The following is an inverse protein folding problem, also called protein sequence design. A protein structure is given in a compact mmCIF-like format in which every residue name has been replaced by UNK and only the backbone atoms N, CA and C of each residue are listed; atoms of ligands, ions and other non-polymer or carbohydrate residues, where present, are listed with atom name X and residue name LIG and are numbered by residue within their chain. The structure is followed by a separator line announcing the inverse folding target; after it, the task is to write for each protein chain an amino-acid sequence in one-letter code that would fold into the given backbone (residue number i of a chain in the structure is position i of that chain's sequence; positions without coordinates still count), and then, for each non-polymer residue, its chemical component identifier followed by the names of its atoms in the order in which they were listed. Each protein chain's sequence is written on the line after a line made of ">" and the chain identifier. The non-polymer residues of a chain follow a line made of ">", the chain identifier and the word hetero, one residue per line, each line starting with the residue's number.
data_IF_974609952745
#
_entry.id   IF_974609952745
#
_cell.length_a   1.000
_cell.length_b   1.000
_cell.length_c   1.000
_cell.angle_alpha   90.00
_cell.angle_beta   90.00
_cell.angle_gamma   90.00
#
_symmetry.space_group_name_H-M   'P 1'
#
loop_
_entity.id
_entity.type
_entity.pdbx_description
1 polymer ?
#
# COMPACT_ATOMS: atom_id res chain seq x y z
N UNK A 1 2.29 13.49 -11.19
CA UNK A 1 1.00 13.09 -10.41
C UNK A 1 -0.11 11.90 -10.10
N UNK A 2 0.27 10.93 -11.40
CA UNK A 2 -0.17 10.14 -11.81
C UNK A 2 0.25 8.62 -10.79
N UNK A 3 1.37 8.30 -10.21
CA UNK A 3 1.70 7.34 -8.78
C UNK A 3 0.75 8.37 -7.84
N UNK A 4 0.41 9.41 -7.64
CA UNK A 4 -0.66 9.56 -6.04
C UNK A 4 -1.68 9.47 -6.19
N UNK A 5 -2.58 9.25 -7.68
CA UNK A 5 -3.76 8.49 -7.68
C UNK A 5 -3.52 7.25 -7.62
N UNK A 6 -2.48 6.37 -7.99
CA UNK A 6 -2.59 5.34 -8.12
C UNK A 6 -2.15 4.69 -6.50
N UNK A 7 -1.24 5.57 -5.53
CA UNK A 7 -1.36 5.27 -4.42
C UNK A 7 -2.64 5.65 -3.64
N UNK A 8 -3.97 6.73 -4.01
CA UNK A 8 -5.20 6.85 -3.64
C UNK A 8 -5.95 5.42 -3.84
N UNK A 9 -6.14 5.41 -4.63
CA UNK A 9 -6.70 4.11 -5.23
C UNK A 9 -6.56 2.81 -4.53
N UNK A 10 -5.30 2.76 -4.08
CA UNK A 10 -4.62 1.74 -2.97
C UNK A 10 -4.89 2.06 -1.87
N UNK A 11 -5.29 2.68 -1.23
CA UNK A 11 -4.62 3.43 -0.07
C UNK A 11 -6.67 2.94 0.46
N UNK A 12 -7.44 3.59 -0.82
CA UNK A 12 -8.95 3.34 -0.83
C UNK A 12 -9.36 1.35 -0.50
N UNK A 13 -8.79 1.25 -1.49
CA UNK A 13 -8.91 -0.67 -1.31
C UNK A 13 -8.60 -0.82 -0.28
N UNK A 14 -6.87 -0.65 0.44
CA UNK A 14 -6.88 -1.03 1.64
C UNK A 14 -7.19 -0.71 2.47
N UNK A 15 -8.20 0.25 2.82
CA UNK A 15 -8.98 0.82 3.80
C UNK A 15 -10.24 -0.25 4.19
N UNK A 16 -10.99 -0.65 2.92
CA UNK A 16 -12.21 -1.49 2.62
C UNK A 16 -11.65 -2.78 2.58
N UNK A 17 -10.31 -3.17 2.51
CA UNK A 17 -9.59 -4.97 2.79
C UNK A 17 -9.80 -4.78 4.13
N UNK A 18 -9.31 -3.64 4.70
CA UNK A 18 -8.93 -4.04 6.40
C UNK A 18 -10.35 -4.00 7.14
N UNK A 19 -11.50 -3.42 6.86
CA UNK A 19 -12.82 -3.75 6.98
C UNK A 19 -13.39 -4.87 6.87
N UNK A 20 -12.90 -5.79 6.01
CA UNK A 20 -13.99 -6.99 5.65
C UNK A 20 -12.86 -7.82 6.63
N UNK A 21 -11.20 -7.99 6.44
CA UNK A 21 -10.58 -9.04 6.88
C UNK A 21 -10.51 -8.93 8.48
N UNK A 22 -10.29 -7.62 9.33
CA UNK A 22 -9.48 -7.55 10.55
C UNK A 22 -11.28 -6.44 10.79
N UNK A 23 -12.10 -6.71 10.97
CA UNK A 23 -13.56 -6.32 11.24
C UNK A 23 -13.15 -5.66 13.03
N UNK A 24 -12.54 -6.74 13.84
CA UNK A 24 -13.26 -6.60 15.34
C UNK A 24 -11.37 -5.97 15.78
N UNK A 25 -10.47 -4.97 14.31
CA UNK A 25 -9.55 -4.03 14.89
C UNK A 25 -9.83 -2.84 16.03
N UNK A 26 -9.19 -2.63 16.96
CA UNK A 26 -9.80 -1.30 17.60
C UNK A 26 -9.88 -0.03 16.64
N UNK A 27 -10.39 0.58 16.51
CA UNK A 27 -10.44 1.83 15.46
C UNK A 27 -11.23 2.87 16.03
N UNK A 28 -9.39 3.74 16.33
CA UNK A 28 -10.14 5.33 17.61
C UNK A 28 -10.75 6.13 16.90
N UNK A 29 -10.32 6.12 15.11
CA UNK A 29 -11.24 7.30 14.61
C UNK A 29 -11.84 6.27 13.22
N UNK A 30 -12.91 6.62 12.74
CA UNK A 30 -14.08 5.68 12.27
C UNK A 30 -14.74 7.14 10.75
N UNK A 31 -14.10 7.02 9.53
CA UNK A 31 -14.38 7.26 8.41
C UNK A 31 -16.17 7.79 8.19
N UNK A 32 -16.19 8.90 8.11
CA UNK A 32 -17.81 9.54 8.13
C UNK A 32 -18.40 8.86 6.84
N UNK A 33 -19.43 8.42 6.95
CA UNK A 33 -19.89 7.15 5.75
C UNK A 33 -19.34 6.01 5.69
N UNK A 34 -18.30 5.63 6.43
CA UNK A 34 -17.42 3.93 6.90
C UNK A 34 -17.01 3.68 5.04
N UNK A 35 -17.70 2.75 4.38
CA UNK A 35 -17.07 2.10 3.27
C UNK A 35 -17.72 2.40 2.17
N UNK A 36 -19.10 3.41 2.53
CA UNK A 36 -19.60 3.95 1.23
C UNK A 36 -19.02 5.17 0.62
N UNK A 37 -18.66 6.04 1.72
CA UNK A 37 -17.61 6.78 1.41
C UNK A 37 -16.31 6.90 0.27
N UNK A 38 -15.67 6.18 1.05
CA UNK A 38 -14.40 4.86 0.38
C UNK A 38 -14.82 4.77 -0.94
N UNK A 39 -15.82 4.00 -0.67
CA UNK A 39 -16.21 3.04 -2.06
C UNK A 39 -16.30 4.14 -3.76
N UNK A 40 -16.99 5.72 -3.43
CA UNK A 40 -17.57 6.47 -4.08
C UNK A 40 -15.78 7.16 -4.55
N UNK A 41 -15.10 7.31 -3.50
CA UNK A 41 -13.81 7.81 -3.31
C UNK A 41 -12.65 7.47 -4.74
N UNK A 42 -13.03 5.83 -4.39
CA UNK A 42 -12.62 5.02 -5.18
C UNK A 42 -13.00 4.99 -6.52
N UNK A 43 -13.84 4.85 -7.02
CA UNK A 43 -14.47 4.95 -8.27
C UNK A 43 -13.68 6.24 -9.17
N UNK A 44 -14.02 7.49 -8.26
CA UNK A 44 -14.20 8.58 -8.36
C UNK A 44 -12.20 8.85 -9.20
N UNK A 45 -11.57 8.47 -7.63
CA UNK A 45 -10.29 8.45 -8.26
C UNK A 45 -9.80 7.16 -9.44
N UNK A 46 -10.93 6.12 -9.79
CA UNK A 46 -10.02 5.35 -11.01
C UNK A 46 -10.68 5.77 -12.02
N UNK A 47 -11.98 6.57 -11.97
CA UNK A 47 -12.31 7.43 -12.70
C UNK A 47 -11.58 8.87 -13.61
N UNK A 48 -10.82 9.47 -12.88
CA UNK A 48 -9.74 9.95 -13.14
C UNK A 48 -8.63 9.77 -13.69
N UNK A 49 -8.06 8.62 -12.91
CA UNK A 49 -6.95 7.79 -13.51
C UNK A 49 -7.23 7.56 -15.61
N UNK A 50 -8.51 6.78 -15.34
CA UNK A 50 -8.98 6.66 -16.99
C UNK A 50 -8.87 7.76 -17.61
N UNK A 51 -9.38 9.14 -17.28
CA UNK A 51 -9.86 10.09 -18.02
C UNK A 51 -7.98 10.68 -18.41
N UNK A 52 -6.90 10.37 -17.17
CA UNK A 52 -5.82 10.35 -17.30
C UNK A 52 -5.46 10.30 -18.86
N UNK A 53 -6.17 8.64 -19.29
CA UNK A 53 -5.17 8.29 -20.11
C UNK A 53 -5.68 8.52 -21.56
N UNK A 54 -7.21 9.20 -21.48
CA UNK A 54 -8.00 9.75 -22.46
C UNK A 54 -7.53 11.25 -23.15
N UNK A 55 -6.50 11.86 -22.05
CA UNK A 55 -6.29 13.39 -22.26
C UNK A 55 -5.08 13.14 -23.36
N UNK A 56 -4.12 12.56 -22.50
CA UNK A 56 -2.32 12.56 -23.16
C UNK A 56 -1.92 11.15 -22.84
N UNK A 57 -2.11 10.17 -23.95
CA UNK A 57 -2.27 8.94 -24.04
C UNK A 57 -0.06 8.24 -23.93
N UNK A 58 0.08 9.58 -24.28
CA UNK A 58 2.00 8.90 -24.68
C UNK A 58 2.31 9.18 -23.41
N UNK A 59 1.98 10.07 -22.07
CA UNK A 59 2.84 10.52 -21.07
C UNK A 59 2.41 9.40 -20.19
N UNK A 60 1.17 8.74 -20.37
CA UNK A 60 0.44 7.86 -19.41
C UNK A 60 1.37 6.28 -19.65
N UNK A 61 1.52 6.23 -20.95
CA UNK A 61 2.67 4.70 -21.70
C UNK A 61 3.59 4.85 -20.80
N UNK A 62 4.62 6.15 -21.03
CA UNK A 62 5.39 6.32 -19.66
C UNK A 62 5.71 5.94 -18.32
N UNK A 63 4.52 6.52 -18.19
CA UNK A 63 4.35 6.17 -16.56
C UNK A 63 3.90 4.86 -16.30
N UNK A 64 3.21 4.10 -17.04
CA UNK A 64 2.54 2.78 -16.86
C UNK A 64 4.33 2.08 -17.24
N UNK A 65 4.98 2.18 -18.06
CA UNK A 65 6.01 1.56 -18.49
C UNK A 65 7.08 1.73 -17.23
N UNK A 66 7.14 2.79 -16.72
CA UNK A 66 8.03 2.78 -15.05
C UNK A 66 7.60 2.30 -14.17
N UNK A 67 6.49 2.23 -14.17
CA UNK A 67 5.32 1.13 -12.85
C UNK A 67 6.23 -0.15 -13.29
N UNK A 68 5.47 -0.75 -14.73
CA UNK A 68 5.94 -2.36 -14.72
C UNK A 68 7.68 -2.46 -14.78
N UNK A 69 8.64 -1.39 -14.84
CA UNK A 69 10.32 -1.43 -14.64
C UNK A 69 10.31 -1.70 -13.45
N UNK A 70 9.59 -0.91 -12.20
CA UNK A 70 10.26 -0.49 -10.95
C UNK A 70 9.47 -2.29 -10.43
N UNK A 71 8.21 -2.97 -10.55
CA UNK A 71 7.44 -4.08 -10.22
C UNK A 71 8.43 -5.15 -10.71
N UNK A 72 8.73 -5.26 -12.11
CA UNK A 72 9.53 -6.24 -12.11
C UNK A 72 10.98 -6.25 -11.99
N UNK A 73 11.59 -5.25 -11.43
CA UNK A 73 12.75 -4.87 -10.53
C UNK A 73 12.49 -5.69 -9.30
N UNK A 74 11.24 -5.18 -8.81
CA UNK A 74 11.30 -5.94 -7.46
C UNK A 74 10.69 -6.99 -7.23
N UNK A 75 9.95 -7.50 -8.01
CA UNK A 75 9.56 -9.46 -8.12
C UNK A 75 11.11 -10.21 -8.78
N UNK A 76 11.83 -9.72 -9.12
CA UNK A 76 13.38 -10.45 -9.75
C UNK A 76 14.27 -10.32 -9.38
N UNK A 77 14.56 -8.93 -8.35
CA UNK A 77 15.90 -9.08 -7.30
C UNK A 77 14.87 -8.51 -6.25
N UNK A 78 14.26 -7.46 -5.77
CA UNK A 78 14.14 -7.10 -4.78
C UNK A 78 13.24 -8.16 -3.47
N UNK A 79 12.46 -9.01 -3.41
CA UNK A 79 11.59 -9.88 -3.36
C UNK A 79 13.17 -10.77 -2.37
N UNK A 80 14.11 -11.15 -2.63
CA UNK A 80 14.78 -11.88 -2.46
C UNK A 80 15.81 -11.20 -1.61
N UNK A 81 15.45 -9.75 -1.08
CA UNK A 81 16.42 -8.66 -0.30
C UNK A 81 15.54 -7.85 0.93
N UNK A 82 14.36 -8.07 0.57
CA UNK A 82 13.59 -7.23 1.16
C UNK A 82 13.47 -7.92 2.82
N UNK A 83 13.79 -9.18 2.81
CA UNK A 83 13.40 -10.20 4.28
C UNK A 83 14.51 -9.50 4.83
N UNK A 84 15.80 -9.04 4.61
CA UNK A 84 16.47 -9.72 5.52
C UNK A 84 16.20 -7.99 6.33
N UNK A 85 15.85 -7.66 6.65
CA UNK A 85 15.60 -5.84 6.75
C UNK A 85 14.39 -4.98 7.43
N UNK A 86 13.55 -6.17 8.00
CA UNK A 86 12.28 -5.50 8.41
C UNK A 86 12.23 -4.99 9.46
N UNK A 87 12.71 -3.23 9.90
CA UNK A 87 12.71 -3.12 11.32
C UNK A 87 12.05 -4.15 12.58
N UNK A 88 10.63 -4.38 12.19
CA UNK A 88 10.06 -5.33 13.76
C UNK A 88 10.78 -6.91 13.37
N UNK A 89 11.40 -7.51 12.38
CA UNK A 89 12.49 -8.25 12.91
C UNK A 89 13.60 -8.21 13.44
N UNK A 90 14.25 -6.90 13.54
CA UNK A 90 15.57 -6.73 14.14
C UNK A 90 14.84 -6.29 15.31
N UNK A 91 13.41 -5.68 15.69
CA UNK A 91 13.24 -5.32 17.31
C UNK A 91 12.77 -6.39 17.85
N UNK A 92 12.45 -7.28 16.83
CA UNK A 92 12.07 -8.97 17.94
C UNK A 92 12.79 -9.33 18.19
N UNK A 93 14.59 -9.17 17.50
CA UNK A 93 15.21 -10.06 17.77
C UNK A 93 16.17 -9.24 18.71
N UNK A 94 16.32 -8.72 19.45
CA UNK A 94 16.73 -7.29 20.17
C UNK A 94 15.77 -7.41 21.23
N UNK A 95 14.42 -7.48 21.57
CA UNK A 95 13.68 -8.11 22.47
C UNK A 95 13.69 -9.25 22.91
N UNK A 96 14.63 -10.15 22.29
CA UNK A 96 14.65 -11.66 22.39
C UNK A 96 16.40 -11.70 23.06
N UNK A 97 16.40 -10.81 22.66
CA UNK A 97 18.19 -10.61 23.37
C UNK A 97 18.39 -10.10 24.64
N UNK A 98 17.35 -9.28 24.74
CA UNK A 98 17.02 -8.36 26.01
C UNK A 98 16.37 -9.47 27.59
N UNK A 99 15.61 -10.35 27.03
CA UNK A 99 15.15 -11.31 27.46
C UNK A 99 16.20 -12.11 28.26
N UNK A 100 16.97 -13.13 27.21
CA UNK A 100 17.90 -14.02 28.04
C UNK A 100 19.74 -13.05 28.54
N UNK A 101 19.26 -11.98 28.30
CA UNK A 101 20.16 -11.31 29.56
C UNK A 101 19.55 -11.28 30.93
N UNK A 102 18.32 -10.55 31.07
CA UNK A 102 17.38 -10.61 32.15
C UNK A 102 17.52 -11.32 33.01
N UNK A 103 17.86 -12.99 32.58
CA UNK A 103 17.26 -14.12 32.84
C UNK A 103 18.86 -15.19 33.62
N UNK A 104 19.76 -14.12 33.55
CA UNK A 104 21.13 -14.62 33.89
C UNK A 104 21.45 -13.00 35.37
#
# INVERSE_FOLDING_TARGET
>A
MFGATVSYILMMISHIVLRVREPNLHRPYRTPGGMLTSGIALVLAVAALAAGFMVEPSVVLYAAAAYAVMIAYFAFYSRHHLVAKAPEEEFAALEAAESELDNR
#
